data_IF_199981361295
#
_entry.id   IF_199981361295
#
_cell.length_a   1.000
_cell.length_b   1.000
_cell.length_c   1.000
_cell.angle_alpha   90.00
_cell.angle_beta   90.00
_cell.angle_gamma   90.00
#
_symmetry.space_group_name_H-M   'P 1'
#
loop_
_entity.id
_entity.type
_entity.pdbx_description
1 polymer ?
#
# COMPACT_ATOMS: atom_id res chain seq x y z
N UNK A 1 -1.48 -7.56 -13.96
CA UNK A 1 -1.68 -8.20 -13.24
C UNK A 1 -1.18 -8.99 -12.02
N UNK A 2 -0.77 -8.81 -10.65
CA UNK A 2 0.24 -8.84 -9.79
C UNK A 2 -0.92 -10.42 -9.37
N UNK A 3 0.07 -11.48 -9.28
CA UNK A 3 -0.77 -13.03 -8.54
C UNK A 3 0.40 -13.96 -7.33
N UNK A 4 -0.01 -14.17 -6.68
CA UNK A 4 0.45 -15.37 -5.74
C UNK A 4 0.57 -16.30 -6.23
N UNK A 5 1.35 -17.72 -6.38
CA UNK A 5 0.69 -19.04 -6.30
C UNK A 5 1.35 -19.93 -5.57
N UNK A 6 0.66 -19.97 -4.57
CA UNK A 6 1.03 -20.88 -2.95
C UNK A 6 1.97 -20.60 -2.50
N UNK A 7 2.27 -19.49 -2.36
CA UNK A 7 3.35 -18.32 -1.96
C UNK A 7 3.09 -18.89 -0.12
N UNK A 8 4.72 -19.67 0.13
CA UNK A 8 4.85 -19.39 1.99
C UNK A 8 6.02 -18.98 1.97
N UNK A 9 6.07 -18.50 3.16
CA UNK A 9 7.46 -17.91 3.62
C UNK A 9 7.59 -17.94 4.78
N UNK A 10 8.73 -18.32 5.65
CA UNK A 10 9.28 -18.37 7.11
C UNK A 10 10.19 -17.71 7.49
N UNK A 11 10.12 -17.28 8.15
CA UNK A 11 11.35 -15.69 9.29
C UNK A 11 11.82 -17.06 10.21
N UNK A 12 12.98 -17.23 9.68
CA UNK A 12 14.16 -18.42 10.91
C UNK A 12 13.36 -19.52 10.72
N UNK A 13 12.40 -19.96 12.03
CA UNK A 13 11.73 -21.66 12.17
C UNK A 13 10.46 -21.22 12.35
N UNK A 14 9.72 -19.83 12.01
CA UNK A 14 8.21 -19.41 12.25
C UNK A 14 8.10 -19.52 10.49
N UNK A 15 6.71 -19.85 10.38
CA UNK A 15 5.63 -19.82 9.43
C UNK A 15 4.96 -18.10 9.13
N UNK A 16 5.41 -17.56 8.58
CA UNK A 16 4.47 -16.32 8.37
C UNK A 16 3.51 -16.14 7.42
N UNK A 17 4.28 -16.88 6.55
CA UNK A 17 2.76 -17.14 5.42
C UNK A 17 2.94 -18.82 5.01
N UNK A 18 1.38 -19.12 4.65
CA UNK A 18 1.39 -20.53 4.49
C UNK A 18 0.23 -20.62 3.02
N UNK A 19 0.90 -20.96 1.77
CA UNK A 19 0.27 -21.53 0.53
C UNK A 19 -0.78 -20.39 0.12
N UNK A 20 -0.59 -19.30 0.15
CA UNK A 20 -1.39 -17.92 -0.35
C UNK A 20 -1.01 -17.80 -1.87
N UNK A 21 -2.48 -17.80 -2.16
CA UNK A 21 -2.65 -18.45 -3.78
C UNK A 21 -3.65 -16.90 -4.15
N UNK A 22 -3.42 -16.02 -4.50
CA UNK A 22 -4.17 -14.75 -4.39
C UNK A 22 -4.02 -13.69 -5.89
N UNK A 23 -5.00 -13.02 -6.39
CA UNK A 23 -4.68 -12.37 -7.98
C UNK A 23 -5.06 -10.54 -7.37
N UNK A 24 -4.30 -9.63 -8.08
CA UNK A 24 -4.91 -8.34 -7.69
C UNK A 24 -4.76 -8.13 -9.43
N UNK A 25 -5.92 -7.58 -9.22
CA UNK A 25 -6.15 -6.84 -10.54
C UNK A 25 -6.13 -5.26 -10.83
N UNK A 26 -5.47 -4.78 -11.86
CA UNK A 26 -5.60 -3.53 -12.14
C UNK A 26 -6.99 -3.09 -12.05
N UNK A 27 -6.71 -1.75 -11.89
CA UNK A 27 -8.19 -0.70 -11.66
C UNK A 27 -8.79 -1.10 -10.69
N UNK A 28 -8.36 -1.73 -9.02
CA UNK A 28 -8.87 -1.61 -8.46
C UNK A 28 -8.06 -1.70 -6.77
N UNK A 29 -8.54 -0.93 -6.11
CA UNK A 29 -7.56 -0.59 -4.67
C UNK A 29 -7.96 -2.04 -3.92
N UNK A 30 -6.95 -2.90 -3.62
CA UNK A 30 -7.02 -3.88 -2.29
C UNK A 30 -6.61 -3.79 -1.38
N UNK A 31 -8.12 -3.53 -0.28
CA UNK A 31 -7.16 -3.20 1.06
C UNK A 31 -6.12 -4.86 2.00
N UNK A 32 -5.91 -5.01 2.59
CA UNK A 32 -5.53 -6.15 3.18
C UNK A 32 -5.51 -5.68 4.90
N UNK A 33 -6.23 -6.91 5.38
CA UNK A 33 -6.22 -6.18 6.86
C UNK A 33 -6.08 -7.59 7.48
N UNK A 34 -6.51 -7.65 9.13
CA UNK A 34 -5.69 -8.58 9.68
C UNK A 34 -5.30 -8.28 11.06
N UNK A 35 -5.33 -9.19 11.95
CA UNK A 35 -4.80 -8.88 13.66
C UNK A 35 -2.81 -8.69 13.21
N UNK A 36 -3.06 -8.06 14.34
CA UNK A 36 -1.07 -7.90 14.40
C UNK A 36 -0.50 -9.00 14.54
N UNK A 37 0.73 -9.39 13.59
CA UNK A 37 1.58 -10.76 13.34
C UNK A 37 0.58 -11.70 12.29
N UNK A 38 -0.58 -11.52 11.85
CA UNK A 38 -1.12 -12.80 10.86
C UNK A 38 -0.23 -12.16 9.09
N UNK A 39 1.27 -11.77 9.09
CA UNK A 39 1.73 -11.71 7.72
C UNK A 39 1.64 -10.41 6.76
N UNK A 40 0.69 -9.52 6.96
CA UNK A 40 0.33 -8.66 6.24
C UNK A 40 1.62 -7.59 5.54
N UNK A 41 2.62 -7.20 6.61
CA UNK A 41 3.62 -6.62 6.01
C UNK A 41 5.07 -7.47 5.84
N UNK A 42 4.48 -9.08 5.80
CA UNK A 42 5.56 -10.01 4.99
C UNK A 42 5.09 -10.03 3.53
N UNK A 43 3.24 -10.18 3.75
CA UNK A 43 3.20 -10.33 2.23
C UNK A 43 3.55 -9.08 1.18
N UNK A 44 3.31 -7.82 1.97
CA UNK A 44 3.36 -6.55 1.05
C UNK A 44 5.41 -6.54 0.66
N UNK A 45 6.16 -6.85 1.63
CA UNK A 45 7.64 -7.11 0.86
C UNK A 45 8.26 -8.22 0.13
N UNK A 46 7.23 -9.09 0.30
CA UNK A 46 7.51 -10.27 -0.74
C UNK A 46 7.00 -10.17 -1.65
N UNK A 47 4.95 -9.44 -1.92
CA UNK A 47 5.02 -8.66 -3.32
C UNK A 47 5.83 -7.45 -4.16
N UNK A 48 6.39 -6.56 -3.50
CA UNK A 48 7.29 -5.88 -3.60
C UNK A 48 8.79 -6.46 -4.10
N UNK A 49 9.15 -8.04 -4.02
CA UNK A 49 10.35 -8.25 -4.20
C UNK A 49 11.43 -7.94 -3.32
N UNK A 50 11.11 -7.27 -2.23
CA UNK A 50 12.16 -7.25 -1.20
C UNK A 50 12.55 -8.44 -0.31
N UNK A 51 11.32 -9.44 -0.26
CA UNK A 51 11.83 -10.66 0.33
C UNK A 51 11.63 -11.80 -0.71
N UNK A 52 12.20 -12.74 -0.41
CA UNK A 52 12.20 -14.05 -1.40
C UNK A 52 11.16 -15.02 -0.42
N UNK A 53 10.28 -15.50 -1.45
CA UNK A 53 9.58 -16.54 -1.07
C UNK A 53 10.47 -18.18 -0.63
N UNK A 54 10.04 -18.92 0.72
CA UNK A 54 10.67 -20.18 1.10
C UNK A 54 9.88 -20.79 0.37
N UNK A 55 8.81 -21.01 -0.58
CA UNK A 55 8.38 -22.21 -1.30
C UNK A 55 6.86 -21.37 -2.27
N UNK A 56 6.78 -21.27 -3.62
CA UNK A 56 5.98 -20.73 -4.04
C UNK A 56 6.71 -19.25 -5.09
N UNK A 57 5.91 -18.87 -5.35
CA UNK A 57 6.26 -17.97 -7.02
C UNK A 57 5.28 -16.55 -6.83
N UNK A 58 5.78 -15.18 -7.53
CA UNK A 58 5.08 -14.24 -7.43
C UNK A 58 5.25 -13.96 -8.95
N UNK A 59 4.40 -13.53 -9.14
CA UNK A 59 4.13 -13.20 -11.19
C UNK A 59 3.43 -11.96 -11.30
N UNK A 60 4.17 -10.68 -12.17
CA UNK A 60 3.52 -9.71 -12.01
C UNK A 60 2.95 -9.72 -14.14
N UNK A 61 2.29 -9.32 -14.95
CA UNK A 61 2.34 -9.63 -15.91
C UNK A 61 2.24 -11.03 -16.65
N UNK A 62 1.92 -12.33 -16.04
CA UNK A 62 2.81 -13.46 -16.05
C UNK A 62 4.28 -13.57 -16.22
N UNK A 63 5.38 -13.27 -15.76
CA UNK A 63 6.65 -12.98 -15.71
C UNK A 63 6.80 -13.01 -13.93
N UNK A 64 7.56 -13.95 -13.70
CA UNK A 64 8.16 -14.23 -11.70
C UNK A 64 8.86 -12.93 -11.80
N UNK A 65 8.70 -12.44 -10.83
CA UNK A 65 9.38 -11.17 -10.24
C UNK A 65 10.45 -11.44 -10.42
N UNK A 66 11.20 -12.22 -10.18
CA UNK A 66 12.95 -12.99 -9.61
C UNK A 66 13.51 -12.96 -11.19
N UNK A 67 12.45 -12.63 -12.69
CA UNK A 67 12.90 -12.40 -13.39
C UNK A 67 13.29 -11.20 -14.21
N UNK A 68 12.57 -10.37 -13.53
CA UNK A 68 12.44 -8.48 -13.77
C UNK A 68 13.38 -8.25 -13.78
N UNK A 69 14.18 -7.36 -14.53
CA UNK A 69 15.29 -6.16 -14.61
C UNK A 69 15.11 -5.54 -13.48
N UNK A 70 15.46 -5.25 -12.43
CA UNK A 70 15.62 -4.13 -11.20
C UNK A 70 14.69 -2.61 -11.46
N UNK A 71 15.65 -2.42 -12.45
CA UNK A 71 15.30 -1.10 -13.14
C UNK A 71 13.97 -0.95 -13.82
N UNK A 72 13.15 -2.10 -14.74
CA UNK A 72 12.28 -1.91 -15.11
C UNK A 72 11.29 -2.15 -14.27
N UNK A 73 11.76 -2.78 -13.39
CA UNK A 73 10.39 -3.36 -11.73
C UNK A 73 10.36 -2.03 -11.22
N UNK A 74 11.18 -1.09 -11.40
CA UNK A 74 11.23 0.11 -10.07
C UNK A 74 10.35 0.97 -10.69
N UNK A 75 10.17 1.46 -12.39
CA UNK A 75 9.38 2.01 -13.15
C UNK A 75 7.98 1.80 -13.08
N UNK A 76 7.74 0.38 -12.88
CA UNK A 76 6.58 -0.37 -12.88
C UNK A 76 5.75 -0.35 -11.39
N UNK A 77 6.75 -0.15 -10.33
CA UNK A 77 6.18 -0.25 -8.90
C UNK A 77 7.02 0.05 -8.23
N UNK A 78 5.67 0.67 -7.26
CA UNK A 78 6.40 2.07 -6.11
C UNK A 78 6.23 0.89 -4.76
N UNK A 79 6.83 1.14 -3.93
CA UNK A 79 6.67 0.94 -2.67
C UNK A 79 6.78 1.89 -1.78
N UNK A 80 5.88 2.04 -0.67
CA UNK A 80 6.04 2.55 0.77
C UNK A 80 5.77 1.58 1.96
N UNK A 81 6.93 1.63 2.12
CA UNK A 81 7.02 0.73 3.95
C UNK A 81 7.30 1.50 4.89
N UNK A 82 6.38 0.63 5.93
CA UNK A 82 6.07 1.09 7.71
C UNK A 82 7.15 1.71 8.10
N UNK A 83 8.28 1.17 7.70
CA UNK A 83 9.80 1.97 8.08
C UNK A 83 10.45 2.31 7.45
N UNK A 84 10.41 3.77 7.53
CA UNK A 84 11.51 4.62 6.48
C UNK A 84 12.39 4.82 7.00
N UNK A 85 14.17 4.45 6.65
CA UNK A 85 15.51 4.82 7.03
C UNK A 85 15.41 6.49 8.02
N UNK A 86 16.14 6.86 8.57
CA UNK A 86 16.46 8.34 9.07
C UNK A 86 17.00 8.63 7.66
N UNK A 87 16.36 9.92 7.25
CA UNK A 87 16.70 10.59 6.17
C UNK A 87 18.09 11.82 6.52
N UNK A 88 19.00 12.20 5.64
CA UNK A 88 19.58 13.00 6.10
C UNK A 88 18.94 14.47 6.36
N UNK A 89 19.38 15.29 6.98
CA UNK A 89 18.93 16.85 6.51
C UNK A 89 18.40 17.67 5.45
N UNK A 90 17.65 16.90 4.17
CA UNK A 90 17.65 17.38 2.97
C UNK A 90 16.01 18.00 3.08
N UNK A 91 16.45 19.26 2.62
CA UNK A 91 14.92 19.96 1.77
C UNK A 91 13.79 18.45 1.13
N UNK A 92 12.45 18.46 1.69
CA UNK A 92 11.20 17.79 0.98
C UNK A 92 11.00 17.14 -0.61
N UNK A 93 11.75 18.45 -1.30
CA UNK A 93 11.59 18.16 -2.71
C UNK A 93 12.63 17.09 -2.93
N UNK A 94 13.96 17.02 -2.21
CA UNK A 94 15.12 16.36 -3.05
C UNK A 94 15.03 14.58 -2.36
N UNK A 95 13.99 14.79 -0.95
CA UNK A 95 13.39 13.53 -0.55
C UNK A 95 12.36 13.21 -1.88
N UNK A 96 11.46 13.59 -2.31
CA UNK A 96 10.61 13.51 -3.32
C UNK A 96 11.23 13.06 -4.45
N UNK A 97 12.43 13.56 -4.95
CA UNK A 97 12.81 13.35 -6.42
C UNK A 97 13.94 11.78 -6.14
N UNK A 98 13.89 11.34 -5.00
CA UNK A 98 14.36 10.05 -4.71
C UNK A 98 13.31 9.20 -5.74
N UNK A 99 12.48 9.51 -5.79
CA UNK A 99 10.81 8.73 -6.43
C UNK A 99 11.58 8.79 -8.32
N UNK A 100 12.26 9.65 -8.38
CA UNK A 100 12.66 9.80 -10.28
C UNK A 100 14.21 8.87 -9.91
N UNK A 101 14.80 8.23 -9.31
CA UNK A 101 15.98 7.73 -9.33
C UNK A 101 15.98 6.41 -10.15
N UNK A 102 14.99 5.64 -10.77
CA UNK A 102 14.82 4.91 -11.87
C UNK A 102 14.69 5.39 -13.37
N UNK A 103 14.51 6.76 -13.25
CA UNK A 103 14.46 7.72 -14.83
C UNK A 103 15.91 8.78 -14.83
N UNK A 104 17.00 7.84 -14.54
CA UNK A 104 18.06 8.79 -14.51
C UNK A 104 18.98 9.52 -16.17
N UNK A 105 17.80 9.13 -16.78
CA UNK A 105 17.95 9.49 -18.78
C UNK A 105 16.75 10.39 -18.98
N UNK A 106 15.79 11.25 -17.72
CA UNK A 106 14.86 11.72 -17.90
C UNK A 106 14.91 13.50 -17.95
N UNK A 107 14.16 14.23 -19.23
CA UNK A 107 14.27 15.70 -18.73
C UNK A 107 13.92 16.04 -17.36
N UNK A 108 15.07 16.96 -16.82
CA UNK A 108 15.06 17.24 -15.65
C UNK A 108 13.49 18.06 -15.38
N UNK A 109 13.21 19.02 -16.54
CA UNK A 109 12.19 20.00 -16.58
C UNK A 109 11.10 19.05 -15.93
N UNK A 110 10.70 17.76 -16.86
CA UNK A 110 9.69 16.76 -16.50
C UNK A 110 9.86 16.17 -14.87
N UNK A 111 11.34 16.06 -14.60
CA UNK A 111 11.45 15.35 -13.29
C UNK A 111 11.13 16.56 -12.18
N UNK A 112 11.12 17.92 -12.47
CA UNK A 112 10.86 18.57 -11.46
C UNK A 112 9.41 18.92 -11.51
N UNK A 113 8.72 18.87 -13.00
CA UNK A 113 7.12 18.65 -12.71
C UNK A 113 6.34 17.62 -11.91
N UNK A 114 6.99 16.54 -12.03
CA UNK A 114 6.46 15.26 -11.62
C UNK A 114 6.74 15.64 -10.03
N UNK A 115 7.49 16.07 -9.57
CA UNK A 115 7.90 16.05 -8.09
C UNK A 115 6.80 17.09 -7.72
N UNK A 116 6.45 18.58 -8.14
CA UNK A 116 5.53 19.38 -7.94
C UNK A 116 4.05 19.00 -8.20
N UNK A 117 3.69 17.84 -8.98
CA UNK A 117 2.59 17.28 -8.82
C UNK A 117 2.55 16.62 -7.28
N UNK A 118 3.48 15.74 -7.35
CA UNK A 118 3.32 14.60 -6.45
C UNK A 118 3.29 15.47 -4.78
N UNK A 119 3.69 16.75 -4.98
CA UNK A 119 3.43 17.30 -3.74
C UNK A 119 2.35 18.43 -3.91
N UNK A 120 2.13 18.58 -4.55
CA UNK A 120 0.72 19.02 -4.77
C UNK A 120 -0.43 17.97 -4.23
N UNK A 121 -0.58 16.94 -4.30
CA UNK A 121 -1.34 16.35 -4.44
C UNK A 121 -1.39 15.84 -2.81
N UNK A 122 0.09 15.76 -1.89
CA UNK A 122 -0.10 15.84 -0.37
C UNK A 122 -0.49 17.34 0.21
N UNK A 123 -0.60 18.07 -0.63
CA UNK A 123 -0.35 19.28 0.03
C UNK A 123 0.90 19.94 0.90
N UNK A 124 2.31 19.95 0.60
CA UNK A 124 3.06 20.20 0.77
C UNK A 124 3.85 20.92 -0.19
N UNK A 125 3.06 21.32 -1.21
CA UNK A 125 3.83 22.00 -2.26
C UNK A 125 4.47 23.38 -1.46
N UNK A 126 3.72 24.26 -0.55
CA UNK A 126 4.91 25.42 0.25
C UNK A 126 5.63 24.73 0.98
N UNK A 127 5.70 23.75 1.36
CA UNK A 127 6.97 23.04 1.91
C UNK A 127 8.23 22.17 1.10
N UNK A 128 7.98 22.65 -0.01
CA UNK A 128 8.97 22.07 -0.66
C UNK A 128 10.47 22.12 -0.21
N UNK A 129 10.71 23.20 0.53
CA UNK A 129 11.92 23.84 0.91
C UNK A 129 12.27 23.18 2.02
N UNK A 130 11.28 22.58 3.17
CA UNK A 130 11.76 22.59 4.86
C UNK A 130 12.68 21.29 4.47
N UNK A 131 13.25 21.00 5.55
CA UNK A 131 14.10 20.01 6.19
C UNK A 131 13.25 18.91 6.34
N UNK A 132 13.17 17.91 5.75
CA UNK A 132 12.67 16.85 5.87
C UNK A 132 12.29 16.21 7.20
N UNK A 133 13.71 16.28 8.18
CA UNK A 133 14.09 16.23 9.57
C UNK A 133 13.00 17.04 10.44
N UNK A 134 12.51 17.99 10.16
CA UNK A 134 12.10 18.84 11.32
C UNK A 134 10.49 19.09 11.03
N UNK A 135 10.12 17.92 9.87
CA UNK A 135 8.53 18.00 9.34
C UNK A 135 8.35 17.20 10.89
N UNK A 136 5.94 17.27 11.18
CA UNK A 136 5.76 16.55 11.57
C UNK A 136 5.55 14.56 11.47
N UNK A 137 5.23 13.84 12.52
CA UNK A 137 5.03 12.39 11.90
C UNK A 137 4.09 12.29 10.54
N UNK A 138 3.17 12.96 10.65
CA UNK A 138 2.06 13.32 9.35
C UNK A 138 2.56 13.63 8.51
N UNK A 139 3.14 14.74 8.51
CA UNK A 139 4.07 15.15 7.31
C UNK A 139 5.15 14.56 6.67
N UNK A 140 5.38 13.65 7.59
CA UNK A 140 6.84 13.21 7.19
C UNK A 140 6.21 11.96 5.93
N UNK A 141 5.43 11.29 6.62
CA UNK A 141 4.33 10.49 6.34
C UNK A 141 3.79 10.29 4.52
N UNK A 142 2.93 12.07 4.77
CA UNK A 142 3.21 12.65 3.34
C UNK A 142 3.96 13.03 2.08
N UNK A 143 5.53 13.30 2.36
CA UNK A 143 6.19 13.18 1.48
C UNK A 143 6.76 11.52 1.34
N UNK A 144 6.47 10.76 2.05
CA UNK A 144 7.16 9.45 1.39
C UNK A 144 5.96 8.94 0.41
N UNK A 145 4.73 9.43 1.03
CA UNK A 145 3.65 9.01 -0.33
C UNK A 145 3.61 9.97 -1.45
N UNK A 146 4.15 11.13 -1.54
CA UNK A 146 4.88 11.94 -2.60
C UNK A 146 5.55 11.17 -2.97
N UNK A 147 6.87 10.57 -2.69
CA UNK A 147 7.86 9.91 -3.33
C UNK A 147 7.35 9.00 -4.06
N UNK A 148 6.63 8.34 -3.65
CA UNK A 148 6.00 6.90 -4.24
C UNK A 148 5.36 7.24 -5.36
N UNK A 149 3.87 8.76 -5.48
CA UNK A 149 3.34 8.98 -6.50
C UNK A 149 4.02 9.95 -7.49
N UNK A 150 5.21 10.40 -6.90
CA UNK A 150 6.59 10.75 -8.11
C UNK A 150 7.18 9.71 -8.49
N UNK A 151 7.60 8.62 -8.00
CA UNK A 151 7.96 7.39 -9.32
C UNK A 151 7.44 6.63 -10.18
N UNK A 152 5.88 6.57 -9.69
CA UNK A 152 4.80 6.27 -10.98
C UNK A 152 4.24 7.23 -11.39
N UNK A 153 4.53 8.56 -11.60
CA UNK A 153 3.82 9.66 -12.49
C UNK A 153 3.39 9.68 -13.72
N UNK A 154 4.62 8.87 -14.42
CA UNK A 154 4.36 8.47 -16.09
C UNK A 154 3.23 7.59 -16.28
N UNK A 155 3.27 6.27 -15.52
CA UNK A 155 2.07 5.43 -15.35
C UNK A 155 1.06 6.03 -15.33
N UNK A 156 0.78 5.79 -16.79
CA UNK A 156 -1.38 6.61 -17.18
C UNK A 156 -1.83 5.20 -16.72
N UNK A 157 -1.33 3.75 -16.78
CA UNK A 157 -2.10 2.54 -16.83
C UNK A 157 -0.93 1.44 -15.89
N UNK A 158 -1.62 0.25 -15.79
CA UNK A 158 -0.35 -0.59 -14.96
C UNK A 158 0.27 -0.59 -13.95
N UNK A 159 0.61 0.49 -13.30
CA UNK A 159 1.12 0.62 -12.52
C UNK A 159 1.15 -0.28 -11.14
N UNK A 160 2.02 -0.88 -9.96
CA UNK A 160 1.67 -1.44 -9.36
C UNK A 160 2.05 -0.29 -7.96
N UNK A 161 1.33 0.09 -6.90
CA UNK A 161 1.43 0.69 -5.77
C UNK A 161 1.35 -0.22 -4.46
N UNK A 162 1.68 -0.48 -3.43
CA UNK A 162 2.38 -0.89 -2.72
C UNK A 162 2.45 -0.34 -1.45
N UNK A 163 1.48 -0.53 -0.65
CA UNK A 163 1.85 0.34 1.19
C UNK A 163 1.34 -0.60 2.23
N UNK A 164 2.25 -0.43 3.26
CA UNK A 164 1.96 -0.81 4.06
C UNK A 164 2.35 0.61 5.35
N UNK A 165 0.62 0.53 5.51
CA UNK A 165 -0.18 1.38 6.65
C UNK A 165 0.48 3.29 6.50
N UNK A 166 -0.32 3.20 4.98
CA UNK A 166 0.28 4.77 4.70
C UNK A 166 -0.63 5.76 5.45
N UNK A 167 -1.57 5.65 6.16
CA UNK A 167 -2.33 6.38 6.95
C UNK A 167 -1.91 6.19 8.96
N UNK A 168 -1.44 5.54 9.36
CA UNK A 168 -1.37 5.53 10.32
C UNK A 168 -0.85 7.04 11.44
N UNK A 169 -0.06 7.25 10.51
CA UNK A 169 0.57 8.59 11.56
C UNK A 169 -0.55 9.80 11.25
N UNK A 170 -1.23 9.74 10.24
CA UNK A 170 -2.12 11.01 9.82
C UNK A 170 -3.36 11.47 10.24
N UNK A 171 -3.49 12.26 10.58
CA UNK A 171 -4.92 12.81 10.85
C UNK A 171 -6.40 12.37 10.24
N UNK A 172 -7.26 12.49 10.75
CA UNK A 172 -8.49 12.21 9.89
C UNK A 172 -8.60 12.86 8.46
N UNK A 173 -8.51 13.91 8.47
CA UNK A 173 -8.83 14.68 7.34
C UNK A 173 -7.17 14.14 5.97
N UNK A 174 -6.26 13.89 6.84
CA UNK A 174 -5.52 13.48 5.70
C UNK A 174 -4.91 12.13 5.49
N UNK A 175 -5.87 10.94 6.47
CA UNK A 175 -6.39 9.83 5.82
C UNK A 175 -7.00 9.55 4.75
N UNK A 176 -8.30 10.39 5.14
CA UNK A 176 -9.32 10.68 4.10
C UNK A 176 -8.85 11.13 2.90
N UNK A 177 -7.84 12.18 2.78
CA UNK A 177 -7.45 12.46 1.38
C UNK A 177 -6.66 11.40 0.80
N UNK A 178 -5.77 10.95 1.42
CA UNK A 178 -4.48 9.93 1.30
C UNK A 178 -5.59 8.35 0.69
N UNK A 179 -6.53 7.74 1.36
CA UNK A 179 -7.12 6.82 0.87
C UNK A 179 -8.01 7.47 -0.81
N UNK A 180 -8.60 9.20 -0.61
CA UNK A 180 -9.06 9.16 -1.65
C UNK A 180 -8.28 9.28 -2.96
N UNK A 181 -6.89 9.49 -2.85
CA UNK A 181 -5.87 9.64 -3.76
C UNK A 181 -5.12 8.50 -4.41
N UNK A 182 -5.44 7.05 -3.18
CA UNK A 182 -5.50 5.96 -3.86
C UNK A 182 -6.49 5.24 -4.95
N UNK A 183 -7.24 5.47 -4.52
CA UNK A 183 -8.96 5.34 -5.31
C UNK A 183 -8.96 6.04 -6.77
N UNK A 184 -8.35 6.89 -6.72
CA UNK A 184 -8.23 7.34 -8.18
C UNK A 184 -7.16 7.10 -8.28
N UNK A 185 -5.94 6.68 -7.88
CA UNK A 185 -4.98 5.72 -8.50
C UNK A 185 -5.61 4.38 -9.39
N UNK A 186 -6.05 3.56 -8.33
CA UNK A 186 -6.93 2.21 -8.81
C UNK A 186 -7.47 3.04 -10.58
N UNK A 187 -8.70 3.69 -10.27
CA UNK A 187 -9.78 4.48 -10.89
C UNK A 187 -8.66 4.90 -12.41
N UNK A 188 -7.49 5.08 -12.19
CA UNK A 188 -6.81 5.24 -13.70
C UNK A 188 -6.16 3.77 -14.18
N UNK A 189 -6.76 2.70 -13.42
CA UNK A 189 -5.91 1.80 -14.02
C UNK A 189 -4.80 0.89 -12.86
N UNK A 190 -4.42 1.33 -12.13
CA UNK A 190 -3.11 0.68 -11.15
C UNK A 190 -3.85 -0.25 -10.64
N UNK A 191 -2.73 -1.05 -9.94
CA UNK A 191 -3.40 -2.18 -8.90
C UNK A 191 -2.41 -1.76 -7.96
N UNK A 192 -3.61 -1.32 -6.97
CA UNK A 192 -3.33 -0.46 -5.58
C UNK A 192 -3.60 -1.64 -4.31
N UNK A 193 -2.73 -2.13 -3.79
CA UNK A 193 -2.57 -2.95 -2.56
C UNK A 193 -1.94 -2.00 -1.53
N UNK A 194 -2.94 -2.02 -0.11
CA UNK A 194 -2.76 -1.04 0.86
C UNK A 194 -3.10 -1.78 1.99
N UNK A 195 -1.91 -2.06 3.16
CA UNK A 195 -2.44 -2.32 4.18
C UNK A 195 -2.96 -1.74 5.73
N UNK A 196 -4.05 -1.40 5.78
CA UNK A 196 -4.64 -1.02 7.02
C UNK A 196 -5.58 -1.78 8.19
N UNK A 197 -4.85 -1.12 9.33
CA UNK A 197 -5.96 -1.49 10.40
C UNK A 197 -6.83 -0.88 10.68
N UNK A 198 -7.57 0.03 10.32
CA UNK A 198 -9.13 0.56 10.51
C UNK A 198 -10.08 0.15 9.41
N UNK A 199 -10.52 -1.39 9.57
CA UNK A 199 -11.73 -1.67 8.67
C UNK A 199 -12.42 -0.78 8.33
N UNK A 200 -13.13 0.64 9.31
CA UNK A 200 -14.01 1.44 8.89
C UNK A 200 -13.71 2.18 7.29
N UNK A 201 -12.25 2.59 8.03
CA UNK A 201 -11.40 3.28 6.30
C UNK A 201 -11.59 2.39 5.11
N UNK A 202 -11.21 0.92 5.59
CA UNK A 202 -11.10 -0.08 4.45
C UNK A 202 -12.49 -0.24 4.08
N UNK A 203 -13.53 -0.20 4.43
CA UNK A 203 -14.96 -0.65 3.98
C UNK A 203 -15.52 0.54 3.47
N UNK A 204 -15.16 2.34 3.57
CA UNK A 204 -15.39 3.28 2.45
C UNK A 204 -14.69 3.60 1.41
N UNK A 205 -13.01 3.17 1.29
CA UNK A 205 -12.51 3.12 0.04
C UNK A 205 -12.20 1.80 -0.71
N UNK A 206 -12.17 0.61 -0.43
CA UNK A 206 -11.72 -0.24 -0.99
C UNK A 206 -12.49 -1.03 -2.17
N UNK A 207 -11.79 -1.15 -3.05
CA UNK A 207 -13.18 -2.30 -3.71
C UNK A 207 -12.95 -3.84 -3.78
N UNK A 208 -12.11 -4.32 -3.07
CA UNK A 208 -11.60 -5.65 -2.08
C UNK A 208 -11.35 -5.35 -0.83
N UNK A 209 -11.37 -6.11 -0.14
CA UNK A 209 -11.18 -6.52 1.47
C UNK A 209 -10.69 -7.93 1.53
N UNK A 210 -8.87 -8.22 1.71
CA UNK A 210 -8.65 -9.42 2.28
C UNK A 210 -8.21 -9.39 3.75
N UNK A 211 -8.61 -10.20 4.37
CA UNK A 211 -8.74 -10.57 5.65
C UNK A 211 -7.16 -11.82 5.75
N UNK A 212 -5.63 -11.50 6.27
CA UNK A 212 -4.99 -12.39 6.85
C UNK A 212 -5.30 -12.91 8.24
N UNK A 213 -5.43 -13.62 8.81
CA UNK A 213 -5.08 -14.55 9.90
C UNK A 213 -4.06 -15.76 9.67
N UNK A 214 -3.13 -16.37 10.74
CA UNK A 214 -2.47 -16.88 11.25
C UNK A 214 -1.75 -17.37 9.92
N UNK A 215 -1.00 -16.33 8.87
CA UNK A 215 -0.55 -16.67 7.72
C UNK A 215 -1.13 -16.87 6.90
N UNK A 216 -2.41 -17.16 6.97
CA UNK A 216 -3.31 -17.78 5.99
C UNK A 216 -4.52 -16.04 5.15
N UNK A 217 -5.15 -16.38 3.92
CA UNK A 217 -6.25 -15.67 3.75
C UNK A 217 -7.50 -16.26 4.45
N UNK A 218 -7.98 -15.92 4.85
CA UNK A 218 -9.00 -16.04 6.23
C UNK A 218 -10.26 -15.61 5.35
N UNK A 219 -10.70 -14.27 4.69
CA UNK A 219 -11.56 -14.18 4.17
C UNK A 219 -10.96 -12.52 2.85
N UNK A 220 -11.76 -12.88 1.22
CA UNK A 220 -11.73 -12.19 0.71
C UNK A 220 -12.85 -12.03 -0.06
N UNK A 221 -12.86 -10.70 -0.59
CA UNK A 221 -14.65 -9.94 -1.23
C UNK A 221 -14.39 -8.86 -1.37
N UNK A 222 -15.49 -8.26 -1.84
CA UNK A 222 -15.79 -6.91 -1.51
C UNK A 222 -15.90 -6.46 0.31
N UNK A 223 -15.48 -5.43 0.57
CA UNK A 223 -15.67 -5.14 1.82
C UNK A 223 -17.00 -5.40 2.66
N UNK A 224 -18.49 -5.10 2.30
CA UNK A 224 -19.19 -5.36 2.71
C UNK A 224 -19.43 -6.62 2.99
N UNK A 225 -19.51 -7.66 2.24
CA UNK A 225 -19.14 -9.09 2.35
C UNK A 225 -18.46 -9.69 3.41
N UNK A 226 -16.97 -9.17 2.98
CA UNK A 226 -16.13 -9.34 4.53
C UNK A 226 -16.56 -9.00 5.68
N UNK A 227 -17.21 -7.66 5.95
CA UNK A 227 -17.39 -7.14 7.16
C UNK A 227 -18.97 -7.90 7.52
N UNK A 228 -19.63 -7.92 6.85
CA UNK A 228 -20.81 -9.06 7.12
C UNK A 228 -20.61 -10.14 7.79
N UNK A 229 -19.67 -11.25 7.54
CA UNK A 229 -18.95 -12.35 7.56
C UNK A 229 -18.37 -12.78 9.23
N UNK A 230 -19.41 -13.48 9.95
CA UNK A 230 -18.90 -13.41 11.22
C UNK A 230 -17.69 -14.43 11.86
N UNK A 231 -16.83 -14.36 11.17
CA UNK A 231 -15.29 -14.87 11.42
C UNK A 231 -14.77 -13.69 11.48
N UNK A 232 -15.10 -12.28 11.51
CA UNK A 232 -14.48 -11.21 11.81
C UNK A 232 -14.43 -10.92 13.15
N UNK A 233 -15.26 -11.12 13.73
CA UNK A 233 -15.64 -11.35 15.80
C UNK A 233 -14.40 -12.38 15.93
N UNK A 234 -14.06 -13.48 15.25
CA UNK A 234 -13.26 -14.39 15.72
C UNK A 234 -11.83 -13.79 15.29
N UNK A 235 -11.97 -13.47 14.13
CA UNK A 235 -10.05 -13.26 13.76
C UNK A 235 -9.99 -12.05 14.61
N UNK A 236 -10.45 -10.95 14.84
CA UNK A 236 -10.34 -9.70 15.76
C UNK A 236 -10.75 -10.51 17.48
N UNK A 237 -11.27 -10.68 17.80
CA UNK A 237 -11.32 -11.72 19.18
C UNK A 237 -12.16 -10.71 19.87
N UNK A 238 -12.60 -9.70 19.34
CA UNK A 238 -14.25 -8.59 19.47
C UNK A 238 -15.84 -8.54 19.16
N UNK A 239 -16.41 -8.73 19.59
CA UNK A 239 -17.78 -8.80 19.19
C UNK A 239 -18.07 -7.20 18.62
N UNK A 240 -18.55 -7.12 17.40
CA UNK A 240 -18.56 -6.07 16.34
C UNK A 240 -20.50 -6.06 16.15
N UNK A 241 -21.01 -4.86 16.54
CA UNK A 241 -22.19 -4.57 16.49
C UNK A 241 -21.65 -3.71 14.56
N UNK A 242 -22.52 -3.78 14.07
CA UNK A 242 -22.60 -3.93 12.10
C UNK A 242 -23.53 -2.61 12.35
N UNK A 243 -22.64 -1.97 11.52
CA UNK A 243 -23.91 -0.43 11.10
C UNK A 243 -24.02 -0.24 9.48
N UNK A 244 -24.92 0.41 9.06
CA UNK A 244 -24.88 0.81 7.68
C UNK A 244 -24.82 2.30 7.52
N UNK A 245 -24.41 2.93 7.23
CA UNK A 245 -24.26 4.19 7.08
C UNK A 245 -24.32 4.79 5.18
N UNK A 246 -24.85 5.61 4.49
CA UNK A 246 -24.56 5.86 3.46
C UNK A 246 -23.58 4.58 2.10
N UNK A 247 -24.03 3.92 2.60
CA UNK A 247 -23.86 2.51 1.52
C UNK A 247 -22.36 1.72 1.98
N UNK A 248 -22.22 1.92 3.23
CA UNK A 248 -20.55 1.47 3.93
C UNK A 248 -21.25 0.64 5.29
N UNK A 249 -20.35 -0.41 5.27
CA UNK A 249 -20.70 -1.20 6.48
C UNK A 249 -19.46 -0.45 7.53
N UNK A 250 -20.15 -0.18 8.73
CA UNK A 250 -18.86 0.05 9.66
C UNK A 250 -18.91 -1.05 10.83
N UNK A 251 -17.83 -1.27 11.46
CA UNK A 251 -17.93 -2.09 12.53
C UNK A 251 -17.58 -1.33 13.77
N UNK A 252 -18.92 -1.46 15.06
CA UNK A 252 -18.30 -0.81 16.41
C UNK A 252 -17.96 -1.71 17.15
N UNK A 253 -16.75 -1.72 18.13
CA UNK A 253 -16.24 -2.89 18.72
C UNK A 253 -17.43 -2.89 20.34
N UNK A 254 -18.23 -3.92 20.24
CA UNK A 254 -19.30 -4.25 21.69
C UNK A 254 -18.34 -4.51 22.72
N UNK A 255 -18.92 -3.86 24.33
CA UNK A 255 -18.10 -4.81 25.28
C UNK A 255 -18.74 -5.70 26.05
#
# INVERSE_FOLDING_TARGET
MLKTHHLSHRHDRRLCLDHISVAFRPGQLCVIGGPNGSGKSTLIRLLSGELRPSSGRISLDGMDLRHWQPLRLARRRAVLSQQVPSQPAWPVHQVVALGRSPYADEDTAYGQQAIAAALDQVGLRDQHQAIYSRLSGGQRARVQFARSLCQLHEQSTDALCLLDEPTASLDPRWQHQTMQGLKDCAARGWTVICVLHDLNLASRYADRLLILHDGDVALDGAPEQVLDDPRIDRIYQLNFARLRHDGHRYLHAVA
#
